data_IF_233586493545
#
_entry.id   IF_233586493545
#
_cell.length_a   1.000
_cell.length_b   1.000
_cell.length_c   1.000
_cell.angle_alpha   90.00
_cell.angle_beta   90.00
_cell.angle_gamma   90.00
#
_symmetry.space_group_name_H-M   'P 1'
#
loop_
_entity.id
_entity.type
_entity.pdbx_description
1 polymer ?
#
# COMPACT_ATOMS: atom_id res chain seq x y z
N UNK A 1 -21.06 11.91 -8.50
CA UNK A 1 -21.03 12.85 -9.73
C UNK A 1 -22.67 13.05 -10.12
N UNK A 2 -23.16 14.13 -10.99
CA UNK A 2 -24.79 14.56 -11.34
C UNK A 2 -24.85 13.32 -11.86
N UNK A 3 -25.67 12.39 -11.62
CA UNK A 3 -26.89 11.91 -12.58
C UNK A 3 -26.98 12.18 -14.21
N UNK A 4 -25.61 13.01 -14.71
CA UNK A 4 -25.87 13.58 -15.84
C UNK A 4 -24.77 12.82 -16.46
N UNK A 5 -25.70 12.11 -17.65
CA UNK A 5 -24.48 10.93 -18.85
C UNK A 5 -23.90 12.08 -19.29
N UNK A 6 -22.62 11.74 -19.52
CA UNK A 6 -21.12 12.01 -20.24
C UNK A 6 -21.54 11.32 -21.53
N UNK A 7 -21.67 12.49 -22.56
CA UNK A 7 -21.90 12.18 -23.59
C UNK A 7 -20.23 12.56 -24.51
N UNK A 8 -19.57 11.44 -24.59
CA UNK A 8 -18.17 11.59 -25.15
C UNK A 8 -18.15 12.59 -26.87
N UNK A 9 -17.74 13.65 -26.43
CA UNK A 9 -17.61 14.37 -28.20
C UNK A 9 -16.17 13.70 -29.11
N UNK A 10 -17.04 13.21 -29.81
CA UNK A 10 -15.92 12.30 -31.30
C UNK A 10 -14.97 13.11 -31.75
N UNK A 11 -15.10 14.35 -31.46
CA UNK A 11 -13.92 15.27 -32.17
C UNK A 11 -13.07 15.58 -31.28
N UNK A 12 -12.95 15.92 -30.04
CA UNK A 12 -12.25 15.64 -28.94
C UNK A 12 -12.42 15.22 -27.58
N UNK A 13 -12.11 13.42 -27.73
CA UNK A 13 -12.56 12.46 -27.00
C UNK A 13 -11.94 13.24 -25.77
N UNK A 14 -10.76 14.07 -25.54
CA UNK A 14 -10.27 14.28 -24.17
C UNK A 14 -10.34 15.61 -23.52
N UNK A 15 -11.75 16.28 -24.55
CA UNK A 15 -11.74 17.78 -23.70
C UNK A 15 -13.51 17.38 -23.31
N UNK A 16 -13.96 18.42 -23.17
CA UNK A 16 -15.23 18.73 -22.63
C UNK A 16 -16.33 17.69 -23.36
N UNK A 17 -16.79 17.17 -22.76
CA UNK A 17 -18.10 15.88 -23.09
C UNK A 17 -19.58 17.28 -23.64
N UNK A 18 -20.19 16.54 -24.49
CA UNK A 18 -20.59 16.98 -25.12
C UNK A 18 -22.24 17.74 -24.49
N UNK A 19 -22.67 16.95 -23.59
CA UNK A 19 -23.32 17.51 -21.97
C UNK A 19 -22.82 18.57 -21.57
N UNK A 20 -21.55 18.07 -21.35
CA UNK A 20 -21.23 19.82 -20.32
C UNK A 20 -20.61 21.16 -21.42
N UNK A 21 -20.58 20.55 -22.49
CA UNK A 21 -20.51 21.76 -23.42
C UNK A 21 -21.95 22.38 -23.48
N UNK A 22 -23.40 21.80 -23.28
CA UNK A 22 -24.58 22.37 -23.80
C UNK A 22 -24.86 23.30 -23.05
N UNK A 23 -24.55 23.45 -21.63
CA UNK A 23 -24.20 23.94 -20.22
C UNK A 23 -23.05 24.93 -20.08
N UNK A 24 -22.34 25.27 -20.81
CA UNK A 24 -21.24 26.01 -20.50
C UNK A 24 -21.15 27.15 -20.87
N UNK A 25 -22.32 28.07 -21.32
CA UNK A 25 -22.86 29.42 -21.28
C UNK A 25 -23.59 30.01 -20.30
N UNK A 26 -23.75 28.99 -19.14
CA UNK A 26 -24.34 29.77 -18.32
C UNK A 26 -23.29 30.17 -16.96
N UNK A 27 -24.09 31.27 -16.55
CA UNK A 27 -22.62 31.97 -15.32
C UNK A 27 -22.61 31.02 -14.19
N UNK A 28 -22.82 30.08 -14.08
CA UNK A 28 -22.51 29.10 -12.55
C UNK A 28 -21.66 27.86 -12.88
N UNK A 29 -20.84 28.17 -14.57
CA UNK A 29 -19.80 26.56 -15.22
C UNK A 29 -18.51 27.52 -14.01
N UNK A 30 -18.12 26.32 -13.19
CA UNK A 30 -16.76 26.87 -12.44
C UNK A 30 -15.78 25.42 -12.59
N UNK A 31 -16.44 24.41 -12.70
CA UNK A 31 -16.19 23.15 -12.97
C UNK A 31 -15.43 22.45 -14.13
N UNK A 32 -14.68 22.03 -14.45
CA UNK A 32 -14.03 21.52 -15.78
C UNK A 32 -14.81 19.74 -15.67
N UNK A 33 -14.98 19.18 -16.63
CA UNK A 33 -15.67 18.24 -17.37
C UNK A 33 -14.93 17.33 -16.67
N UNK A 34 -15.04 16.31 -15.38
CA UNK A 34 -13.93 15.43 -14.95
C UNK A 34 -15.07 13.80 -15.17
N UNK A 35 -14.40 13.38 -15.34
CA UNK A 35 -14.59 11.77 -16.00
C UNK A 35 -14.35 10.52 -15.36
N UNK A 36 -14.38 10.91 -13.31
CA UNK A 36 -13.74 10.00 -13.42
C UNK A 36 -14.19 8.37 -12.82
N UNK A 37 -13.19 7.62 -12.39
CA UNK A 37 -13.53 6.62 -11.72
C UNK A 37 -12.96 5.95 -10.50
N UNK A 38 -13.61 6.09 -9.38
CA UNK A 38 -13.25 5.75 -7.91
C UNK A 38 -12.29 4.22 -8.28
N UNK A 39 -12.72 3.04 -8.82
CA UNK A 39 -11.84 2.11 -9.20
C UNK A 39 -10.60 2.27 -10.08
N UNK A 40 -10.34 3.66 -10.56
CA UNK A 40 -9.16 4.20 -11.47
C UNK A 40 -7.56 4.18 -10.33
N UNK A 41 -7.92 4.60 -9.07
CA UNK A 41 -7.37 5.05 -8.12
C UNK A 41 -6.36 3.62 -7.77
N UNK A 42 -5.04 4.27 -7.63
CA UNK A 42 -3.73 3.74 -7.51
C UNK A 42 -2.72 4.19 -6.48
N UNK A 43 -3.32 2.35 -5.45
CA UNK A 43 -3.10 2.70 -4.41
C UNK A 43 -1.94 1.78 -3.52
N UNK A 44 -0.28 1.23 -4.25
CA UNK A 44 0.19 0.38 -4.23
C UNK A 44 1.07 0.82 -5.04
N UNK A 45 2.22 0.19 -5.06
CA UNK A 45 3.06 0.52 -5.94
C UNK A 45 3.10 -1.43 -7.10
N UNK A 46 3.64 -0.80 -8.21
CA UNK A 46 3.07 -1.49 -9.02
C UNK A 46 4.63 -2.95 -9.33
N UNK A 47 5.86 -2.18 -8.49
CA UNK A 47 6.84 -3.76 -8.79
C UNK A 47 8.06 -2.54 -7.80
N UNK A 48 8.92 -3.61 -8.53
CA UNK A 48 10.37 -2.89 -7.88
C UNK A 48 10.04 -1.92 -9.37
N UNK A 49 11.69 -0.91 -8.61
CA UNK A 49 12.13 0.07 -9.54
C UNK A 49 12.83 -0.27 -10.96
N UNK A 50 12.35 0.37 -12.32
CA UNK A 50 13.23 -0.27 -13.26
C UNK A 50 14.37 -0.36 -13.14
N UNK A 51 15.33 -0.98 -13.27
CA UNK A 51 17.21 -0.92 -13.16
C UNK A 51 17.62 -1.22 -11.78
N UNK A 52 16.55 -1.55 -10.94
CA UNK A 52 16.56 -2.19 -9.43
C UNK A 52 15.93 -3.19 -9.32
N UNK A 53 15.62 -4.10 -10.18
CA UNK A 53 15.23 -5.59 -10.26
C UNK A 53 15.75 -6.74 -9.28
N UNK A 54 15.47 -7.42 -8.57
CA UNK A 54 16.01 -8.38 -7.57
C UNK A 54 16.10 -9.53 -8.51
N UNK A 55 15.23 -10.08 -9.51
CA UNK A 55 15.00 -11.24 -10.55
C UNK A 55 14.66 -10.79 -11.62
N UNK A 56 14.92 -11.30 -12.89
CA UNK A 56 14.22 -11.48 -14.05
C UNK A 56 13.32 -13.23 -14.44
N UNK A 57 13.26 -13.24 -13.37
CA UNK A 57 12.54 -14.70 -13.44
C UNK A 57 11.02 -14.48 -13.58
N UNK A 58 10.41 -13.27 -12.99
CA UNK A 58 8.75 -13.40 -13.46
C UNK A 58 8.29 -11.88 -13.83
N UNK A 59 8.76 -11.78 -15.26
CA UNK A 59 8.55 -10.58 -16.45
C UNK A 59 7.11 -9.83 -16.61
N UNK A 60 6.04 -11.03 -16.45
CA UNK A 60 4.77 -10.94 -16.16
C UNK A 60 4.10 -10.84 -15.03
N UNK A 61 4.93 -10.90 -14.23
CA UNK A 61 4.25 -11.20 -12.62
C UNK A 61 3.34 -12.42 -12.27
N UNK A 62 3.46 -13.37 -13.08
CA UNK A 62 3.01 -14.65 -12.92
C UNK A 62 3.95 -15.57 -11.88
N UNK A 63 3.79 -16.01 -11.27
CA UNK A 63 5.11 -16.39 -9.93
C UNK A 63 5.09 -17.89 -10.61
N UNK A 64 5.78 -18.66 -10.68
CA UNK A 64 6.23 -20.46 -10.87
C UNK A 64 6.96 -20.42 -9.39
N UNK A 65 6.79 -21.08 -8.68
CA UNK A 65 7.69 -22.06 -8.10
C UNK A 65 9.15 -22.24 -8.88
N UNK A 66 10.30 -21.75 -7.94
CA UNK A 66 11.89 -22.51 -8.46
C UNK A 66 11.76 -23.62 -8.75
N UNK A 67 12.23 -24.11 -9.75
CA UNK A 67 12.39 -25.69 -9.79
C UNK A 67 13.70 -25.94 -9.91
N UNK A 68 14.82 -25.42 -10.10
CA UNK A 68 16.25 -25.64 -9.48
C UNK A 68 16.64 -25.54 -8.56
N UNK A 69 16.15 -26.11 -7.67
CA UNK A 69 17.48 -26.17 -6.18
C UNK A 69 18.83 -26.56 -6.15
N UNK A 70 19.67 -25.93 -5.24
CA UNK A 70 21.22 -26.42 -5.14
C UNK A 70 21.18 -27.78 -4.07
N UNK A 71 20.36 -27.50 -2.99
CA UNK A 71 20.15 -28.44 -1.84
C UNK A 71 18.94 -28.84 -1.57
N UNK A 72 18.42 -30.25 -1.33
CA UNK A 72 17.59 -30.98 -0.44
C UNK A 72 16.81 -29.98 0.55
N UNK A 73 17.51 -29.65 1.59
CA UNK A 73 17.65 -29.04 3.07
C UNK A 73 16.57 -27.79 2.57
N UNK A 74 15.59 -27.84 3.75
CA UNK A 74 14.30 -27.03 3.94
C UNK A 74 14.68 -26.11 5.35
N UNK A 75 15.07 -24.96 5.49
CA UNK A 75 14.99 -24.00 6.57
C UNK A 75 13.94 -23.58 6.67
N UNK A 76 13.58 -22.99 7.87
CA UNK A 76 12.15 -22.23 8.34
C UNK A 76 13.37 -20.77 8.88
N UNK A 77 12.69 -19.95 8.23
CA UNK A 77 13.20 -18.42 8.28
C UNK A 77 11.89 -17.32 9.19
N UNK A 78 12.12 -16.75 10.18
CA UNK A 78 11.15 -15.41 10.74
C UNK A 78 11.44 -14.11 9.37
N UNK A 79 10.61 -13.50 9.48
CA UNK A 79 10.24 -12.57 8.48
C UNK A 79 9.88 -11.41 9.10
N UNK A 80 10.30 -10.17 9.29
CA UNK A 80 9.47 -8.93 9.48
C UNK A 80 9.75 -7.42 9.14
N UNK A 81 9.03 -6.56 8.70
CA UNK A 81 9.16 -5.26 8.30
C UNK A 81 9.49 -4.44 9.65
N UNK A 82 9.01 -5.54 10.74
CA UNK A 82 9.25 -4.44 12.25
C UNK A 82 8.06 -3.78 12.79
N UNK A 83 6.52 -3.50 12.51
CA UNK A 83 5.50 -3.05 12.62
C UNK A 83 4.51 -3.92 13.38
N UNK A 84 5.11 -4.81 13.67
CA UNK A 84 4.63 -5.73 14.94
C UNK A 84 5.40 -6.91 16.02
N UNK A 85 5.17 -7.07 16.58
CA UNK A 85 5.69 -8.24 17.36
C UNK A 85 6.01 -9.14 16.69
N UNK A 86 5.08 -9.57 16.22
CA UNK A 86 4.91 -10.93 15.52
C UNK A 86 5.65 -10.88 13.67
N UNK A 87 5.96 -12.40 13.53
CA UNK A 87 6.92 -12.29 12.15
C UNK A 87 6.01 -13.59 11.47
N UNK A 88 5.96 -13.32 10.01
CA UNK A 88 5.56 -14.20 9.53
C UNK A 88 6.55 -15.69 9.04
N UNK A 89 6.18 -16.92 9.55
CA UNK A 89 7.03 -17.61 8.93
C UNK A 89 7.38 -18.37 7.76
N UNK A 90 8.17 -18.31 6.59
CA UNK A 90 8.43 -18.63 5.67
C UNK A 90 9.57 -20.08 5.19
N UNK A 91 9.21 -20.99 4.44
CA UNK A 91 9.45 -22.56 4.07
C UNK A 91 10.82 -21.92 2.96
N UNK A 92 11.91 -22.02 3.19
CA UNK A 92 12.97 -21.51 2.56
C UNK A 92 14.22 -22.83 2.03
N UNK A 93 15.14 -22.85 0.85
CA UNK A 93 15.43 -23.77 0.21
C UNK A 93 16.92 -22.87 -0.84
N UNK A 94 17.94 -23.27 -0.93
CA UNK A 94 19.18 -22.87 -1.44
C UNK A 94 18.71 -22.84 -2.83
N UNK A 95 18.87 -21.92 -4.21
CA UNK A 95 18.24 -22.22 -5.44
C UNK A 95 19.41 -22.05 -5.98
N UNK A 96 19.65 -22.85 -7.22
CA UNK A 96 20.61 -22.33 -8.21
C UNK A 96 20.47 -20.79 -9.28
N UNK A 97 21.51 -19.78 -8.63
CA UNK A 97 21.19 -18.57 -9.12
C UNK A 97 21.33 -18.84 -10.70
N UNK A 98 20.60 -17.91 -11.65
CA UNK A 98 20.64 -17.64 -12.92
C UNK A 98 20.65 -16.23 -13.08
N UNK A 99 21.13 -16.33 -14.93
CA UNK A 99 21.46 -14.91 -15.06
C UNK A 99 19.78 -13.80 -14.64
N UNK A 100 20.48 -12.70 -14.11
CA UNK A 100 19.44 -11.61 -13.87
C UNK A 100 18.99 -11.94 -12.28
N UNK A 101 19.42 -12.94 -11.25
CA UNK A 101 19.11 -12.94 -9.95
C UNK A 101 20.27 -11.80 -9.24
N UNK A 102 20.09 -11.60 -8.52
CA UNK A 102 20.26 -10.32 -7.59
C UNK A 102 20.75 -11.13 -6.47
N UNK A 103 22.46 -11.16 -6.23
CA UNK A 103 23.10 -11.96 -5.19
C UNK A 103 23.58 -10.88 -4.32
N UNK A 104 23.33 -9.80 -4.53
CA UNK A 104 23.73 -8.52 -3.75
C UNK A 104 23.19 -7.68 -2.69
N UNK A 105 22.85 -7.15 -1.72
CA UNK A 105 22.28 -6.22 -1.35
C UNK A 105 23.03 -4.78 -1.42
N UNK A 106 22.76 -3.41 -2.02
CA UNK A 106 23.66 -2.28 -2.23
C UNK A 106 22.62 -1.18 -1.52
N UNK A 107 23.31 0.10 -1.21
CA UNK A 107 23.42 1.43 -0.54
C UNK A 107 24.19 2.45 -1.09
N UNK A 108 23.72 3.26 -1.05
CA UNK A 108 24.81 4.75 -0.96
C UNK A 108 25.12 4.88 0.05
N UNK A 109 26.07 5.86 0.53
CA UNK A 109 26.50 6.27 1.31
C UNK A 109 27.76 7.37 1.02
N UNK A 110 27.52 8.78 1.36
CA UNK A 110 28.34 10.09 0.91
C UNK A 110 28.64 10.07 -0.55
N UNK A 111 27.59 9.25 -1.64
CA UNK A 111 28.09 9.22 -2.91
C UNK A 111 28.41 8.11 -2.99
N UNK A 112 29.06 6.89 -2.81
CA UNK A 112 29.90 5.99 -3.08
C UNK A 112 28.94 4.62 -2.58
N UNK A 113 28.61 3.90 -3.42
CA UNK A 113 28.00 2.62 -3.65
C UNK A 113 28.58 1.69 -2.74
N UNK A 114 27.91 1.37 -2.10
CA UNK A 114 28.50 0.16 -1.09
C UNK A 114 27.21 -1.23 -1.35
N UNK A 115 27.90 -2.57 -1.27
CA UNK A 115 27.61 -3.65 -1.70
C UNK A 115 27.73 -4.76 -0.71
N UNK A 116 26.89 -6.02 -0.34
CA UNK A 116 27.36 -7.04 0.25
C UNK A 116 26.74 -8.25 -0.54
N UNK A 117 27.37 -9.76 -0.44
CA UNK A 117 26.91 -10.45 -0.91
C UNK A 117 25.84 -11.13 -0.48
N UNK A 118 25.06 -11.82 -0.88
CA UNK A 118 23.69 -12.35 0.10
C UNK A 118 23.33 -13.77 -0.65
N UNK A 119 23.73 -14.87 0.25
CA UNK A 119 23.13 -16.57 -0.05
C UNK A 119 21.98 -16.33 -0.76
N UNK A 120 21.81 -17.52 -1.85
CA UNK A 120 20.98 -17.78 -2.94
C UNK A 120 19.95 -18.75 -2.42
N UNK A 121 18.84 -18.16 -1.76
CA UNK A 121 17.60 -18.58 -0.91
C UNK A 121 16.48 -18.08 -1.55
N UNK A 122 15.36 -19.09 -1.75
CA UNK A 122 14.20 -18.71 -2.13
C UNK A 122 12.98 -19.38 -1.17
N UNK A 123 11.74 -18.57 -1.33
CA UNK A 123 10.64 -19.73 -0.74
C UNK A 123 10.15 -20.70 -1.63
N UNK A 124 9.87 -21.73 -0.88
CA UNK A 124 9.55 -22.99 -1.59
C UNK A 124 7.94 -23.07 -1.97
N UNK A 125 7.36 -22.55 -1.53
CA UNK A 125 5.80 -22.82 -1.59
C UNK A 125 5.24 -21.19 -1.48
N UNK A 126 5.01 -20.56 -2.76
CA UNK A 126 4.07 -19.45 -2.94
C UNK A 126 2.83 -19.45 -2.03
N UNK A 127 2.41 -20.62 -1.91
CA UNK A 127 0.63 -20.82 -1.99
C UNK A 127 0.79 -20.44 -0.43
N UNK A 128 1.84 -21.12 0.60
CA UNK A 128 1.78 -21.35 1.58
C UNK A 128 2.07 -19.75 2.07
N UNK A 129 3.42 -18.98 1.60
CA UNK A 129 3.89 -17.80 1.54
C UNK A 129 2.49 -16.84 1.55
N UNK A 130 1.52 -16.78 0.68
CA UNK A 130 0.60 -16.19 0.49
C UNK A 130 -0.46 -16.32 1.87
N UNK A 131 -0.97 -17.63 2.06
CA UNK A 131 -1.44 -18.06 3.04
C UNK A 131 -0.86 -17.63 4.47
N UNK A 132 0.04 -17.69 4.81
CA UNK A 132 0.69 -16.95 6.29
C UNK A 132 0.93 -15.04 5.65
N UNK A 133 0.97 -14.67 4.87
CA UNK A 133 1.07 -13.33 4.63
C UNK A 133 -0.72 -12.66 5.10
N UNK A 134 -1.99 -13.25 4.30
CA UNK A 134 -3.03 -13.33 4.53
C UNK A 134 -3.33 -13.33 5.97
N UNK A 135 -3.11 -14.25 6.95
CA UNK A 135 -3.42 -14.56 7.77
C UNK A 135 -2.52 -13.39 8.91
N UNK A 136 -1.31 -13.25 8.34
CA UNK A 136 -0.83 -12.48 9.96
C UNK A 136 -1.22 -10.80 9.35
N UNK A 137 -1.50 -9.98 7.87
CA UNK A 137 -2.18 -8.87 7.77
C UNK A 137 -4.00 -9.19 8.78
N UNK A 138 -4.55 -10.04 8.22
CA UNK A 138 -5.77 -9.90 9.27
C UNK A 138 -5.56 -10.20 10.38
N UNK A 139 -4.59 -10.39 11.33
CA UNK A 139 -4.23 -10.52 12.72
C UNK A 139 -3.89 -9.12 13.24
N UNK A 140 -2.99 -8.46 12.68
CA UNK A 140 -2.06 -7.36 12.99
C UNK A 140 -2.24 -6.12 12.59
N UNK A 141 -3.18 -6.02 11.54
CA UNK A 141 -3.50 -4.73 11.13
C UNK A 141 -3.70 -3.63 12.52
N UNK A 142 -4.21 -3.87 12.97
CA UNK A 142 -4.69 -2.85 14.59
C UNK A 142 -3.28 -2.53 15.22
N UNK A 143 -2.17 -3.64 15.24
CA UNK A 143 -0.80 -3.45 16.37
C UNK A 143 -0.01 -2.81 15.17
N UNK A 144 -0.07 -3.16 13.97
CA UNK A 144 0.51 -1.79 13.23
C UNK A 144 0.40 -0.47 12.57
N UNK A 145 -1.21 -0.01 12.96
CA UNK A 145 -1.74 1.00 13.28
C UNK A 145 -1.43 1.48 14.26
N UNK A 146 -1.21 0.98 15.51
CA UNK A 146 -0.63 1.44 16.53
C UNK A 146 0.79 1.95 16.37
N UNK A 147 1.26 1.04 16.25
CA UNK A 147 3.04 1.16 15.93
C UNK A 147 3.88 2.37 14.97
N UNK A 148 2.64 2.79 13.83
CA UNK A 148 3.02 3.89 13.02
C UNK A 148 2.53 5.10 13.15
N UNK A 149 1.01 4.94 13.86
CA UNK A 149 0.80 6.20 14.03
C UNK A 149 1.07 7.04 16.07
N UNK A 150 2.22 5.98 16.64
CA UNK A 150 2.20 6.02 17.91
C UNK A 150 3.16 7.79 17.86
N UNK A 151 3.03 8.74 18.62
CA UNK A 151 3.76 10.05 18.44
C UNK A 151 3.72 10.92 17.00
N UNK A 152 2.57 10.40 16.58
CA UNK A 152 1.63 10.82 15.20
C UNK A 152 0.45 12.12 15.68
N UNK A 153 0.54 13.15 14.72
CA UNK A 153 -0.89 14.16 15.22
C UNK A 153 -1.58 13.62 15.66
N UNK A 154 -2.84 14.91 15.97
CA UNK A 154 -3.51 13.98 16.64
C UNK A 154 -4.83 13.45 16.22
N UNK A 155 -5.08 14.43 14.72
CA UNK A 155 -6.15 13.85 14.07
C UNK A 155 -5.73 12.71 13.13
N UNK A 156 -4.77 12.64 13.04
CA UNK A 156 -4.66 10.72 12.28
C UNK A 156 -4.74 9.77 13.51
N UNK A 157 -4.05 10.13 14.93
CA UNK A 157 -4.87 9.36 15.86
C UNK A 157 -6.56 8.77 16.30
N UNK A 158 -6.55 9.97 16.15
CA UNK A 158 -8.31 9.85 16.25
C UNK A 158 -8.73 9.54 15.22
N UNK A 159 -8.52 9.80 13.65
CA UNK A 159 -9.49 9.24 12.72
C UNK A 159 -9.27 7.61 12.54
N UNK A 160 -7.86 7.18 12.61
CA UNK A 160 -7.99 5.48 12.88
C UNK A 160 -7.70 4.94 13.99
N UNK A 161 -8.12 5.40 14.95
CA UNK A 161 -8.93 5.04 16.48
C UNK A 161 -9.78 5.00 15.96
N UNK A 162 -11.08 5.93 15.32
CA UNK A 162 -12.21 5.74 15.36
C UNK A 162 -12.22 4.57 14.21
N UNK A 163 -11.60 4.52 12.99
CA UNK A 163 -12.21 3.77 11.88
C UNK A 163 -11.44 1.78 12.68
N UNK A 164 -10.76 1.91 13.96
CA UNK A 164 -10.71 1.05 14.37
C UNK A 164 -11.99 0.35 15.25
N UNK A 165 -12.64 1.53 16.03
CA UNK A 165 -13.91 1.47 17.19
C UNK A 165 -14.89 0.79 16.03
N UNK A 166 -15.21 1.37 14.80
CA UNK A 166 -16.42 0.86 13.80
C UNK A 166 -16.13 -0.58 13.10
N UNK A 167 -14.87 -0.77 12.61
CA UNK A 167 -14.35 -2.07 12.21
C UNK A 167 -14.53 -3.37 13.92
N UNK A 168 -15.07 -3.05 15.24
CA UNK A 168 -15.21 -3.44 16.37
C UNK A 168 -16.48 -3.76 16.86
N UNK A 169 -17.56 -2.80 16.33
CA UNK A 169 -18.79 -1.97 16.97
C UNK A 169 -20.07 -3.22 16.44
N UNK A 170 -20.35 -3.47 17.69
CA UNK A 170 -21.24 -4.80 16.95
C UNK A 170 -22.46 -3.66 16.44
N UNK A 171 -22.75 -2.56 16.79
CA UNK A 171 -24.07 -1.71 16.35
C UNK A 171 -23.83 -1.16 14.65
N UNK A 172 -22.47 -1.29 14.24
CA UNK A 172 -22.10 -0.69 13.09
C UNK A 172 -22.99 -1.70 11.74
N UNK A 173 -23.40 -1.20 10.57
CA UNK A 173 -23.63 -2.52 9.42
C UNK A 173 -21.95 -3.34 8.93
N UNK A 174 -22.85 -4.28 8.65
CA UNK A 174 -21.63 -5.08 8.28
C UNK A 174 -20.80 -4.51 7.02
N UNK A 175 -21.27 -3.74 6.02
CA UNK A 175 -20.91 -3.73 5.17
C UNK A 175 -20.00 -2.96 5.09
N UNK A 176 -20.10 -1.59 6.33
CA UNK A 176 -19.13 -0.39 6.83
C UNK A 176 -17.77 -0.87 7.41
N UNK A 177 -18.05 -2.09 8.21
CA UNK A 177 -17.44 -2.80 9.11
C UNK A 177 -16.25 -3.28 8.02
N UNK A 178 -16.68 -4.51 7.16
CA UNK A 178 -15.70 -5.17 6.20
C UNK A 178 -15.30 -4.17 5.58
N UNK A 179 -15.52 -3.33 5.27
CA UNK A 179 -15.10 -2.13 3.95
C UNK A 179 -14.07 -1.26 4.90
N UNK A 180 -14.07 -0.76 5.82
CA UNK A 180 -13.22 -0.08 7.03
C UNK A 180 -12.03 -1.25 6.88
N UNK A 181 -12.25 -2.70 7.45
CA UNK A 181 -11.25 -3.73 7.46
C UNK A 181 -10.40 -3.94 5.93
N UNK A 182 -11.35 -4.08 5.01
CA UNK A 182 -10.61 -3.96 3.98
C UNK A 182 -9.72 -2.92 3.83
N UNK A 183 -10.37 -1.72 3.93
CA UNK A 183 -9.07 -0.65 4.00
C UNK A 183 -8.04 -0.56 4.54
N UNK A 184 -7.82 -0.87 6.01
CA UNK A 184 -6.34 -1.08 7.10
C UNK A 184 -5.88 -2.67 6.32
N UNK A 185 -6.37 -3.72 6.43
CA UNK A 185 -5.91 -4.46 5.38
C UNK A 185 -4.97 -4.48 4.73
N UNK A 186 -5.67 -3.56 3.75
CA UNK A 186 -4.70 -2.79 2.29
C UNK A 186 -3.81 -2.06 2.97
N UNK A 187 -4.26 -0.92 3.36
CA UNK A 187 -2.94 0.14 4.17
C UNK A 187 -1.83 -1.07 4.33
N UNK A 188 -1.90 -1.80 5.70
CA UNK A 188 -1.51 -2.82 6.01
C UNK A 188 -0.30 -3.54 5.11
N UNK A 189 -0.82 -4.34 4.25
CA UNK A 189 -0.28 -4.72 3.06
C UNK A 189 0.47 -4.30 2.61
N UNK A 190 0.49 -2.50 2.26
CA UNK A 190 1.05 -2.01 1.04
C UNK A 190 2.48 -1.08 2.45
N UNK A 191 2.19 -1.25 3.24
CA UNK A 191 3.28 -0.89 4.36
C UNK A 191 4.53 -1.76 4.14
N UNK A 192 3.63 -3.38 4.10
CA UNK A 192 4.67 -4.67 4.15
C UNK A 192 5.83 -4.31 2.72
N UNK A 193 5.47 -4.17 1.67
CA UNK A 193 6.05 -3.54 0.56
C UNK A 193 6.52 -2.19 0.70
N UNK A 194 6.71 -1.43 1.11
CA UNK A 194 7.50 -0.12 1.70
C UNK A 194 8.35 -0.04 2.55
N UNK A 195 8.89 -0.87 3.21
CA UNK A 195 9.81 -0.99 4.27
C UNK A 195 10.56 -2.28 4.06
N UNK A 196 11.85 -2.00 4.25
CA UNK A 196 13.00 -3.09 3.70
C UNK A 196 12.10 -4.72 5.14
N UNK A 197 12.09 -5.63 4.65
CA UNK A 197 11.78 -6.94 5.40
C UNK A 197 13.18 -7.65 5.83
N UNK A 198 13.02 -8.11 7.07
CA UNK A 198 14.72 -8.58 7.63
C UNK A 198 14.72 -10.20 8.05
N UNK A 199 15.36 -10.80 8.03
CA UNK A 199 15.06 -11.94 9.13
C UNK A 199 15.59 -11.90 10.32
N UNK A 200 14.93 -12.56 10.95
CA UNK A 200 14.77 -12.45 12.64
C UNK A 200 15.07 -13.58 13.29
N UNK A 201 15.14 -13.74 14.39
CA UNK A 201 15.38 -15.39 14.88
C UNK A 201 16.69 -16.11 14.88
N UNK A 202 16.50 -17.88 15.22
CA UNK A 202 17.73 -17.93 15.66
C UNK A 202 18.41 -18.54 13.94
N UNK A 203 17.53 -18.85 12.81
CA UNK A 203 18.42 -19.17 11.66
C UNK A 203 18.22 -17.63 10.91
N UNK A 204 19.40 -17.54 10.33
CA UNK A 204 20.25 -16.71 9.78
C UNK A 204 20.75 -16.96 8.12
N UNK A 205 20.53 -18.54 7.75
CA UNK A 205 21.07 -18.44 6.41
C UNK A 205 22.28 -18.38 6.13
N UNK A 206 23.05 -18.64 7.52
CA UNK A 206 24.63 -18.81 7.58
C UNK A 206 25.04 -16.78 7.46
N UNK A 207 24.26 -16.11 7.49
CA UNK A 207 24.92 -14.67 7.27
C UNK A 207 25.31 -14.25 8.96
N UNK A 208 26.33 -13.67 8.79
CA UNK A 208 26.80 -13.24 10.14
C UNK A 208 25.69 -11.49 10.18
N UNK A 209 25.44 -11.23 11.43
CA UNK A 209 24.28 -10.58 12.24
C UNK A 209 25.00 -8.98 11.87
N UNK A 210 26.54 -8.61 11.55
CA UNK A 210 26.97 -7.73 10.90
C UNK A 210 27.73 -7.81 9.55
N UNK A 211 26.33 -8.29 8.92
CA UNK A 211 27.00 -7.84 7.21
C UNK A 211 26.80 -7.14 6.80
N UNK A 212 25.70 -6.06 7.42
CA UNK A 212 25.23 -4.58 6.66
C UNK A 212 26.26 -3.78 8.11
N UNK A 213 27.16 -2.91 7.22
CA UNK A 213 27.75 -1.89 7.80
C UNK A 213 27.06 -0.64 8.84
N UNK A 214 27.93 -0.05 10.03
CA UNK A 214 27.22 0.78 10.51
C UNK A 214 26.62 2.02 9.22
N UNK A 215 26.99 2.19 7.78
CA UNK A 215 26.24 2.94 6.80
C UNK A 215 25.50 2.61 6.59
N UNK A 216 25.25 1.43 6.50
CA UNK A 216 23.54 0.90 6.62
C UNK A 216 22.17 1.58 7.09
N UNK A 217 21.31 1.05 6.30
CA UNK A 217 19.82 1.41 6.79
C UNK A 217 19.57 0.34 7.56
N UNK A 218 20.22 -0.61 7.44
CA UNK A 218 20.10 -2.05 7.95
C UNK A 218 21.00 -2.72 8.62
N UNK A 219 22.15 -1.78 9.64
CA UNK A 219 23.30 -2.32 10.35
C UNK A 219 22.30 -3.28 10.92
N UNK A 220 23.32 -4.48 11.73
CA UNK A 220 22.85 -4.86 12.64
C UNK A 220 21.51 -6.19 12.78
N UNK A 221 21.47 -6.28 10.92
CA UNK A 221 19.93 -6.65 11.21
C UNK A 221 20.66 -7.52 9.51
N UNK A 222 19.48 -8.81 10.09
CA UNK A 222 20.27 -10.19 8.91
C UNK A 222 19.15 -9.71 7.59
N UNK A 223 19.78 -9.43 6.26
CA UNK A 223 18.56 -8.49 5.52
C UNK A 223 18.12 -10.12 4.38
N UNK A 224 16.98 -9.50 3.87
CA UNK A 224 16.44 -10.76 3.02
C UNK A 224 17.07 -10.89 2.04
N UNK A 225 17.28 -12.41 1.36
CA UNK A 225 17.68 -12.38 0.47
C UNK A 225 16.93 -11.70 -1.31
N UNK A 226 17.79 -11.39 -2.15
CA UNK A 226 16.77 -10.54 -2.83
C UNK A 226 15.72 -11.38 -3.97
N UNK A 227 15.78 -12.70 -4.08
CA UNK A 227 14.95 -13.28 -5.14
C UNK A 227 14.45 -13.64 -3.91
N UNK A 228 14.19 -13.98 -2.66
CA UNK A 228 12.98 -14.18 -1.77
C UNK A 228 12.39 -12.86 -1.56
N UNK A 229 12.69 -11.65 -1.52
CA UNK A 229 12.31 -10.14 -1.55
C UNK A 229 11.20 -10.02 -3.32
N UNK A 230 11.34 -10.79 -3.68
CA UNK A 230 10.83 -10.57 -5.12
C UNK A 230 9.73 -11.18 -4.97
N UNK A 231 9.41 -12.80 -4.71
CA UNK A 231 8.57 -13.21 -4.13
C UNK A 231 7.45 -12.98 -3.27
N UNK A 232 7.80 -12.50 -2.24
CA UNK A 232 7.09 -11.35 -1.02
C UNK A 232 6.49 -10.22 -2.01
N UNK A 233 7.08 -9.70 -2.55
CA UNK A 233 6.48 -8.49 -3.00
C UNK A 233 5.91 -9.47 -4.18
N UNK A 234 5.91 -10.22 -4.93
CA UNK A 234 4.96 -10.88 -6.16
C UNK A 234 3.26 -11.30 -5.08
N UNK A 235 4.04 -11.88 -3.90
CA UNK A 235 2.69 -12.34 -2.94
C UNK A 235 1.87 -11.36 -3.13
N UNK A 236 2.31 -9.88 -1.89
CA UNK A 236 2.16 -9.48 -1.63
C UNK A 236 1.19 -8.16 -2.70
N UNK A 237 1.78 -7.95 -3.54
CA UNK A 237 1.75 -7.03 -4.84
C UNK A 237 0.20 -7.67 -5.75
N UNK A 238 0.69 -8.83 -6.32
CA UNK A 238 -0.41 -9.40 -7.23
C UNK A 238 -1.70 -10.24 -6.68
N UNK A 239 -1.84 -10.92 -5.65
CA UNK A 239 -2.32 -11.85 -5.03
C UNK A 239 -3.21 -10.73 -4.10
N UNK A 240 -2.79 -10.40 -3.05
CA UNK A 240 -3.00 -9.86 -1.90
C UNK A 240 -3.41 -8.44 -1.91
N UNK A 241 -2.80 -7.89 -2.47
CA UNK A 241 -2.73 -6.16 -2.83
C UNK A 241 -3.76 -5.59 -3.98
N UNK A 242 -3.85 -6.60 -5.02
CA UNK A 242 -4.82 -6.37 -5.92
C UNK A 242 -6.00 -6.54 -5.68
N UNK A 243 -5.88 -7.55 -5.12
CA UNK A 243 -7.69 -8.48 -4.39
C UNK A 243 -8.14 -7.18 -3.72
N UNK A 244 -7.57 -6.89 -2.07
CA UNK A 244 -8.50 -5.96 -1.35
C UNK A 244 -8.66 -4.49 -2.08
N UNK A 245 -7.17 -3.98 -3.23
CA UNK A 245 -7.95 -3.05 -3.91
C UNK A 245 -9.05 -3.24 -4.81
N UNK A 246 -9.41 -4.18 -5.25
CA UNK A 246 -10.22 -4.15 -6.12
C UNK A 246 -11.75 -4.27 -5.39
N UNK A 247 -11.76 -5.50 -4.41
CA UNK A 247 -13.25 -5.17 -3.38
C UNK A 247 -13.35 -3.83 -2.51
N UNK A 248 -12.63 -3.39 -2.44
CA UNK A 248 -12.60 -2.25 -1.17
C UNK A 248 -13.12 -0.86 -2.53
N UNK A 249 -12.58 -0.78 -3.53
CA UNK A 249 -12.59 0.21 -4.70
C UNK A 249 -14.05 -0.07 -5.11
N UNK A 250 -14.12 -0.92 -5.06
CA UNK A 250 -15.96 -1.50 -5.56
C UNK A 250 -17.05 -1.42 -4.94
N UNK A 251 -16.50 -1.91 -3.23
CA UNK A 251 -17.69 -1.47 -2.33
C UNK A 251 -17.55 -0.07 -1.81
N UNK A 252 -16.47 0.86 -2.20
CA UNK A 252 -16.90 2.36 -1.79
C UNK A 252 -17.56 3.05 -2.88
N UNK A 253 -17.26 2.69 -4.30
CA UNK A 253 -18.35 2.71 -5.15
C UNK A 253 -19.45 2.76 -5.01
N UNK A 254 -20.11 1.62 -4.45
CA UNK A 254 -21.48 1.32 -4.17
C UNK A 254 -22.00 2.48 -2.95
N UNK A 255 -21.09 2.52 -2.21
CA UNK A 255 -21.34 3.24 -0.62
C UNK A 255 -21.48 4.78 -1.50
N UNK A 256 -20.40 5.47 -1.62
CA UNK A 256 -20.61 6.69 -2.13
C UNK A 256 -21.71 7.41 -3.62
N UNK A 257 -21.72 5.92 -4.30
CA UNK A 257 -23.08 6.13 -5.28
C UNK A 257 -24.61 6.16 -4.37
N UNK A 258 -24.74 5.41 -3.38
CA UNK A 258 -26.01 5.54 -2.69
C UNK A 258 -25.93 6.53 -1.93
N UNK A 259 -24.87 7.69 -1.95
CA UNK A 259 -25.21 8.63 -1.37
C UNK A 259 -25.87 8.87 -0.09
N UNK A 260 -26.04 8.02 0.90
CA UNK A 260 -26.67 8.20 1.98
C UNK A 260 -25.96 9.12 2.96
N UNK A 261 -27.06 9.45 3.43
CA UNK A 261 -26.19 10.79 4.94
C UNK A 261 -25.61 9.48 6.21
N UNK A 262 -26.01 8.49 6.11
CA UNK A 262 -25.69 7.41 7.68
C UNK A 262 -24.78 7.13 7.17
N UNK A 263 -24.14 7.21 6.06
CA UNK A 263 -22.43 6.31 5.49
C UNK A 263 -21.57 7.53 5.76
N UNK A 264 -21.48 8.79 5.55
CA UNK A 264 -20.95 9.57 5.74
C UNK A 264 -19.48 9.50 6.76
N UNK A 265 -19.91 8.91 7.71
CA UNK A 265 -18.47 9.13 8.68
C UNK A 265 -17.85 8.06 8.30
N UNK A 266 -18.02 6.80 7.29
CA UNK A 266 -17.86 5.99 6.62
C UNK A 266 -16.46 6.11 6.07
N UNK A 267 -17.87 7.11 5.48
CA UNK A 267 -16.79 7.58 3.74
C UNK A 267 -15.52 8.37 3.81
N UNK A 268 -16.03 9.03 5.12
CA UNK A 268 -14.71 10.16 5.47
C UNK A 268 -14.05 9.63 6.14
N UNK A 269 -13.70 8.39 6.95
CA UNK A 269 -12.49 7.37 7.54
C UNK A 269 -11.99 6.99 6.58
N UNK A 270 -12.32 6.22 5.38
CA UNK A 270 -11.97 5.72 4.36
C UNK A 270 -11.21 6.38 3.41
N UNK A 271 -12.24 7.36 3.18
CA UNK A 271 -11.21 8.33 2.05
C UNK A 271 -10.00 9.31 2.74
N UNK A 272 -10.21 9.57 4.11
CA UNK A 272 -8.89 9.73 5.08
C UNK A 272 -7.74 9.08 4.73
N UNK A 273 -8.35 7.70 5.29
CA UNK A 273 -6.93 6.71 5.69
C UNK A 273 -6.18 5.79 4.05
N UNK A 274 -7.46 6.39 3.02
CA UNK A 274 -6.53 6.58 1.68
C UNK A 274 -5.44 7.39 0.76
N UNK A 275 -5.63 8.51 1.15
CA UNK A 275 -5.70 9.77 1.29
C UNK A 275 -4.02 10.01 2.23
N UNK A 276 -3.88 9.50 3.26
CA UNK A 276 -2.53 9.36 4.25
C UNK A 276 -1.81 7.81 3.69
N UNK A 277 -2.47 7.32 2.88
CA UNK A 277 -1.37 5.77 2.24
C UNK A 277 -0.93 6.55 0.87
N UNK A 278 -1.56 7.34 0.05
CA UNK A 278 -1.00 8.11 -0.80
C UNK A 278 0.39 9.48 -0.31
N UNK A 279 0.19 9.88 0.65
CA UNK A 279 1.27 10.91 1.48
C UNK A 279 2.37 9.95 1.42
N UNK A 280 1.56 8.51 2.52
CA UNK A 280 2.98 7.46 2.77
C UNK A 280 3.99 7.02 1.26
N UNK A 281 3.22 6.95 0.54
CA UNK A 281 3.76 6.17 -0.91
C UNK A 281 4.81 7.00 -1.66
N UNK A 282 4.58 8.28 -1.70
CA UNK A 282 5.36 9.27 -2.20
C UNK A 282 6.33 9.96 -1.34
N UNK A 283 6.03 9.39 -0.63
CA UNK A 283 7.43 9.34 1.43
C UNK A 283 8.31 8.22 0.72
N UNK A 284 8.12 7.42 0.51
CA UNK A 284 8.99 6.23 0.23
C UNK A 284 9.02 6.21 -1.18
N UNK A 285 8.88 6.65 -2.19
CA UNK A 285 9.49 6.95 -3.48
C UNK A 285 10.63 8.08 -3.40
N UNK A 286 10.07 8.69 -2.85
CA UNK A 286 11.29 9.55 -2.25
C UNK A 286 12.39 9.69 -1.87
N UNK A 287 12.69 8.49 -0.42
CA UNK A 287 13.23 7.92 0.12
C UNK A 287 14.11 7.01 -0.18
N UNK A 288 13.22 6.31 -1.30
CA UNK A 288 13.97 4.76 -2.27
C UNK A 288 15.08 5.71 -3.17
N UNK A 289 14.61 6.96 -3.78
CA UNK A 289 15.34 7.64 -4.50
C UNK A 289 16.70 7.83 -4.21
N UNK A 290 16.76 8.50 -2.78
CA UNK A 290 17.56 9.27 -1.91
C UNK A 290 18.49 7.78 -1.32
N UNK A 291 18.00 6.74 -0.98
CA UNK A 291 18.77 5.84 -0.60
C UNK A 291 19.73 4.99 -1.76
N UNK A 292 19.12 5.38 -3.14
CA UNK A 292 19.77 4.42 -4.33
C UNK A 292 20.82 5.53 -5.15
N UNK A 293 20.25 6.63 -4.55
CA UNK A 293 21.33 8.14 -5.10
C UNK A 293 20.81 8.59 -6.46
N UNK A 294 19.07 8.16 -6.38
CA UNK A 294 19.03 8.61 -7.83
C UNK A 294 18.59 10.17 -7.94
N UNK A 295 19.39 10.85 -9.34
CA UNK A 295 18.96 11.97 -9.24
C UNK A 295 17.58 12.81 -9.16
N UNK A 296 16.25 12.24 -9.55
CA UNK A 296 15.02 12.46 -9.78
C UNK A 296 14.70 12.53 -8.03
N UNK A 297 13.75 13.60 -7.75
CA UNK A 297 12.95 13.69 -6.61
C UNK A 297 12.00 12.27 -6.19
N UNK A 298 11.71 11.47 -6.98
CA UNK A 298 11.28 10.05 -6.85
C UNK A 298 11.76 8.85 -7.63
N UNK A 299 11.50 7.78 -7.10
CA UNK A 299 12.07 6.82 -8.01
C UNK A 299 11.31 6.47 -8.94
N UNK A 300 9.68 6.47 -8.96
CA UNK A 300 8.75 6.03 -10.35
C UNK A 300 8.11 7.49 -10.07
N UNK A 301 8.17 8.67 -10.91
CA UNK A 301 7.68 9.78 -11.01
C UNK A 301 6.77 9.89 -11.67
N UNK A 302 6.29 9.02 -12.87
CA UNK A 302 4.95 8.73 -13.16
C UNK A 302 3.68 7.97 -11.88
N UNK A 303 4.76 7.01 -11.45
CA UNK A 303 3.73 6.69 -10.55
C UNK A 303 2.99 7.17 -9.50
N UNK A 304 3.75 8.30 -9.04
CA UNK A 304 3.53 9.39 -7.85
C UNK A 304 2.70 10.16 -8.70
N UNK A 305 2.60 10.82 -9.80
CA UNK A 305 1.27 11.27 -10.81
C UNK A 305 0.17 10.37 -10.31
N UNK A 306 0.08 9.33 -10.58
CA UNK A 306 -0.77 8.16 -10.60
C UNK A 306 -1.41 8.62 -9.18
N UNK A 307 -0.67 8.48 -7.99
CA UNK A 307 -1.15 8.69 -6.54
C UNK A 307 -1.75 10.01 -6.69
N UNK A 308 -1.17 10.63 -7.09
CA UNK A 308 -1.98 12.31 -6.86
C UNK A 308 -3.29 12.51 -7.64
N UNK A 309 -3.06 11.71 -9.22
CA UNK A 309 -4.81 11.71 -9.86
C UNK A 309 -5.32 11.02 -8.88
N UNK A 310 -4.97 9.76 -8.71
CA UNK A 310 -5.73 8.82 -7.17
C UNK A 310 -6.33 9.77 -6.18
N UNK A 311 -5.49 10.24 -4.96
CA UNK A 311 -6.19 11.73 -4.39
C UNK A 311 -7.16 12.66 -4.44
N UNK A 312 -7.14 12.79 -6.02
CA UNK A 312 -7.70 14.30 -6.46
C UNK A 312 -8.76 13.26 -7.07
N UNK A 313 -9.23 12.09 -7.21
CA UNK A 313 -10.51 10.94 -7.24
C UNK A 313 -11.18 11.10 -6.23
N UNK A 314 -10.47 10.54 -5.37
CA UNK A 314 -11.14 10.09 -3.84
C UNK A 314 -11.52 11.41 -3.33
N UNK A 315 -10.86 12.64 -3.42
CA UNK A 315 -11.85 13.78 -2.95
C UNK A 315 -12.70 14.48 -3.88
N UNK A 316 -12.75 14.73 -5.15
CA UNK A 316 -13.70 14.60 -6.23
C UNK A 316 -15.13 13.80 -5.37
N UNK A 317 -14.89 12.59 -5.64
CA UNK A 317 -16.38 11.46 -4.64
C UNK A 317 -16.64 11.88 -3.16
N UNK A 318 -15.49 12.40 -2.51
CA UNK A 318 -15.98 13.29 -0.93
C UNK A 318 -16.75 13.98 -1.13
N UNK A 319 -16.13 14.78 -2.14
CA UNK A 319 -17.16 16.42 -1.91
C UNK A 319 -18.28 15.99 -2.54
N UNK A 320 -18.48 15.35 -3.49
CA UNK A 320 -19.59 15.31 -4.35
C UNK A 320 -20.70 14.62 -3.02
N UNK A 321 -20.32 13.53 -2.72
CA UNK A 321 -21.15 12.73 -1.80
C UNK A 321 -21.79 13.52 -0.51
N UNK A 322 -20.68 14.59 -0.01
CA UNK A 322 -20.96 15.75 0.96
C UNK A 322 -21.73 16.65 0.18
N UNK A 323 -21.95 16.91 -1.10
CA UNK A 323 -23.20 18.55 -1.34
C UNK A 323 -22.32 19.55 -1.44
N UNK A 324 -20.79 19.61 -0.54
CA UNK A 324 -20.07 20.87 -0.55
C UNK A 324 -20.79 21.29 0.97
N UNK A 325 -21.38 20.56 1.69
CA UNK A 325 -21.62 21.00 3.31
C UNK A 325 -20.67 20.75 4.03
N UNK A 326 -20.33 22.37 4.79
CA UNK A 326 -19.14 22.54 5.51
C UNK A 326 -19.94 21.75 6.80
N UNK A 327 -19.53 20.38 7.00
CA UNK A 327 -19.93 19.42 8.16
C UNK A 327 -19.57 20.60 9.26
N UNK A 328 -20.08 21.25 10.64
CA UNK A 328 -19.26 21.95 11.29
C UNK A 328 -18.50 20.91 12.16
N UNK A 329 -17.32 21.71 12.18
CA UNK A 329 -16.02 21.85 13.20
C UNK A 329 -16.41 20.67 14.35
N UNK A 330 -17.61 20.67 14.70
CA UNK A 330 -18.51 20.39 16.18
C UNK A 330 -18.68 19.06 15.90
N UNK A 331 -19.31 18.63 15.07
CA UNK A 331 -19.72 17.37 15.11
C UNK A 331 -18.92 16.40 14.35
N UNK A 332 -17.36 16.67 13.75
CA UNK A 332 -16.89 15.95 13.93
C UNK A 332 -15.54 15.74 14.85
N UNK A 333 -15.76 16.40 15.91
CA UNK A 333 -15.35 17.05 16.77
C UNK A 333 -15.85 15.77 17.82
N UNK A 334 -16.80 15.98 18.28
CA UNK A 334 -18.06 15.59 18.94
C UNK A 334 -17.69 13.60 18.14
N UNK A 335 -17.95 13.26 17.43
CA UNK A 335 -17.41 11.84 16.52
C UNK A 335 -16.40 11.32 16.79
N UNK A 336 -15.63 12.54 16.80
CA UNK A 336 -13.68 12.15 16.99
C UNK A 336 -13.29 11.64 18.70
N UNK A 337 -14.01 13.11 19.57
CA UNK A 337 -13.94 13.16 21.03
C UNK A 337 -15.04 12.18 22.00
N UNK A 338 -15.99 12.08 21.34
CA UNK A 338 -16.90 11.04 22.09
C UNK A 338 -16.24 9.74 22.53
N UNK A 339 -15.60 10.10 21.62
CA UNK A 339 -14.04 8.68 21.60
C UNK A 339 -12.90 8.65 22.27
N UNK A 340 -12.50 9.79 23.08
CA UNK A 340 -11.38 10.05 23.91
C UNK A 340 -11.67 9.73 25.02
N UNK A 341 -12.80 9.95 26.14
CA UNK A 341 -13.16 10.19 27.12
C UNK A 341 -13.07 8.77 27.76
N UNK A 342 -13.20 7.68 26.98
CA UNK A 342 -12.89 6.28 27.35
C UNK A 342 -11.97 5.43 27.39
N UNK A 343 -10.19 6.50 27.07
CA UNK A 343 -9.38 5.37 27.66
C UNK A 343 -8.99 5.25 28.72
#
# INVERSE_FOLDING_TARGET
MQRIRCETNPDDKAGTCLTCLRVSNVKVWRMPCLRYKITDVRLFKPGNVKGHEWTRRWVEGVPDDISHWASTETRRVRVTEGYTKDAVELRVRQFVPQDGDSLERSWVHDGVRKRVIIPAYAIVNLEEAKSAYSSYISCSFVECCKKILFGKDKLLLATYGAALRVTRDPLAGDKEKDLLRKALQLWMAVRMTTKSTVIVGEETLGMNPNIMDETSPLQGKIPLPPVMGAQIELVLIHQIQSNLRREMLENLQTITQANKQSTWFTTYLITFILLHNVSLLCQHDASYARKHGMKSRFAREDMVREYQLGANILLAYFHYCNKGTKHSPGILCDKLQGGIDQQ
#
